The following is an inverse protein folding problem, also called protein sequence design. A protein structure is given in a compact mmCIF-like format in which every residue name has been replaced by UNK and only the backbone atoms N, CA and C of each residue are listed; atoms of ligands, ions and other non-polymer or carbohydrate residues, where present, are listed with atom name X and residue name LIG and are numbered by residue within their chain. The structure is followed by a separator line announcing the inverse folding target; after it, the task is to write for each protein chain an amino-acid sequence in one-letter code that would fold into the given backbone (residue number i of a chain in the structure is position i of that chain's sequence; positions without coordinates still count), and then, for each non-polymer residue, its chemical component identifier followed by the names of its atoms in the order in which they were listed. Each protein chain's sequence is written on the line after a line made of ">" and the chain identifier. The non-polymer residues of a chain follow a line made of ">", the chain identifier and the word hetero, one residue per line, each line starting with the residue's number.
data_IF_701579592530
#
_entry.id   IF_701579592530
#
_cell.length_a   1.000
_cell.length_b   1.000
_cell.length_c   1.000
_cell.angle_alpha   90.00
_cell.angle_beta   90.00
_cell.angle_gamma   90.00
#
_symmetry.space_group_name_H-M   'P 1'
#
loop_
_entity.id
_entity.type
_entity.pdbx_description
1 polymer ?
#
# COMPACT_ATOMS: atom_id res chain seq x y z
N UNK A 1 18.47 17.62 -14.94
CA UNK A 1 17.20 17.63 -14.40
C UNK A 1 17.45 18.89 -13.10
N UNK A 2 15.93 19.58 -12.89
CA UNK A 2 15.46 20.10 -11.75
C UNK A 2 15.03 19.36 -10.62
N UNK A 3 15.59 19.35 -9.12
CA UNK A 3 14.53 18.63 -8.45
C UNK A 3 13.99 19.84 -7.33
N UNK A 4 12.74 20.01 -7.89
CA UNK A 4 11.73 21.04 -7.41
C UNK A 4 11.46 21.04 -5.63
N UNK A 5 11.86 22.26 -5.37
CA UNK A 5 11.30 22.21 -3.81
C UNK A 5 10.19 21.83 -3.61
N UNK A 6 9.48 20.94 -2.35
CA UNK A 6 8.48 20.96 -1.85
C UNK A 6 8.54 21.03 -0.42
N UNK A 7 7.03 21.45 -0.22
CA UNK A 7 7.77 21.77 1.10
C UNK A 7 6.54 23.11 1.40
N UNK A 8 6.49 23.53 3.00
CA UNK A 8 5.89 25.09 3.12
C UNK A 8 5.99 26.13 2.12
N UNK A 9 7.06 25.94 1.58
CA UNK A 9 7.50 27.09 0.93
C UNK A 9 7.69 26.80 -0.94
N UNK A 10 6.42 25.88 -1.09
CA UNK A 10 6.47 25.38 -2.62
C UNK A 10 5.23 26.48 -2.69
N UNK A 11 5.72 27.70 -3.11
CA UNK A 11 4.72 28.68 -3.49
C UNK A 11 4.69 28.61 -5.44
N UNK A 12 2.46 28.03 -5.65
CA UNK A 12 2.55 28.10 -7.10
C UNK A 12 3.02 29.13 -7.71
N UNK A 13 3.37 29.31 -8.79
CA UNK A 13 4.21 30.15 -9.97
C UNK A 13 5.71 30.65 -9.19
N UNK A 14 6.26 30.05 -8.31
CA UNK A 14 7.45 30.44 -8.49
C UNK A 14 8.64 29.72 -9.67
N UNK A 15 9.14 30.99 -10.54
CA UNK A 15 10.57 30.48 -11.02
C UNK A 15 11.31 29.60 -10.64
N UNK A 16 10.92 28.38 -10.82
CA UNK A 16 11.97 27.28 -10.57
C UNK A 16 13.96 27.42 -11.87
N UNK A 17 14.77 27.74 -11.49
CA UNK A 17 16.34 27.79 -12.31
C UNK A 17 17.07 26.67 -11.53
N UNK A 18 18.25 27.10 -12.55
CA UNK A 18 19.32 25.74 -12.26
C UNK A 18 20.00 25.89 -10.58
N UNK A 19 19.32 26.73 -9.82
CA UNK A 19 19.55 26.92 -8.80
C UNK A 19 18.63 26.44 -7.29
N UNK A 20 17.82 26.57 -7.93
CA UNK A 20 16.53 25.62 -7.29
C UNK A 20 16.36 24.31 -7.11
N UNK A 21 17.28 24.25 -5.88
CA UNK A 21 17.39 22.60 -5.58
C UNK A 21 17.05 23.06 -3.62
N UNK A 22 16.33 21.38 -3.03
CA UNK A 22 16.38 21.21 -1.74
C UNK A 22 17.07 20.03 -1.37
N UNK A 23 17.22 20.32 0.05
CA UNK A 23 18.49 19.33 0.23
C UNK A 23 18.00 17.23 0.10
N UNK A 24 16.39 17.74 0.43
CA UNK A 24 15.54 15.89 0.46
C UNK A 24 15.88 15.16 -0.90
N UNK A 25 15.58 16.49 -1.64
CA UNK A 25 15.82 15.93 -2.97
C UNK A 25 17.25 15.76 -3.87
N UNK A 26 17.76 16.36 -3.53
CA UNK A 26 19.41 16.03 -3.42
C UNK A 26 19.49 14.54 -2.84
N UNK A 27 19.74 14.72 -1.86
CA UNK A 27 20.05 13.45 -1.44
C UNK A 27 18.95 12.24 -1.73
N UNK A 28 17.82 12.36 -1.86
CA UNK A 28 17.11 10.99 -3.07
C UNK A 28 17.62 10.74 -3.94
N UNK A 29 18.04 12.34 -4.81
CA UNK A 29 18.82 11.47 -6.14
C UNK A 29 20.31 10.97 -6.20
N UNK A 30 20.68 11.65 -4.97
CA UNK A 30 21.99 10.71 -4.35
C UNK A 30 21.96 9.26 -4.48
N UNK A 31 20.90 9.18 -3.38
CA UNK A 31 20.54 7.74 -2.98
C UNK A 31 20.31 6.61 -4.02
N UNK A 32 19.26 7.06 -5.22
CA UNK A 32 18.47 6.56 -5.88
C UNK A 32 19.80 6.28 -6.94
N UNK A 33 20.97 7.09 -7.46
CA UNK A 33 21.81 7.02 -8.28
C UNK A 33 23.34 5.80 -7.90
N UNK A 34 23.40 5.93 -6.34
CA UNK A 34 24.35 5.11 -5.96
C UNK A 34 23.66 3.69 -5.79
N UNK A 35 22.33 3.40 -5.47
CA UNK A 35 21.60 2.12 -6.01
C UNK A 35 21.87 1.81 -7.37
N UNK A 36 21.65 2.50 -8.40
CA UNK A 36 21.65 2.57 -9.79
C UNK A 36 22.96 2.21 -10.15
N UNK A 37 24.44 2.67 -10.02
CA UNK A 37 25.33 2.56 -9.62
C UNK A 37 25.73 0.79 -9.11
N UNK A 38 25.38 0.53 -8.44
CA UNK A 38 25.38 -0.46 -7.18
C UNK A 38 24.58 -1.93 -8.22
N UNK A 39 23.53 -1.76 -8.98
CA UNK A 39 22.93 -2.11 -9.66
C UNK A 39 23.94 -2.51 -11.05
N UNK A 40 24.05 -1.57 -11.34
CA UNK A 40 25.21 -1.71 -12.85
C UNK A 40 26.46 -2.83 -12.20
N UNK A 41 26.74 -2.40 -11.25
CA UNK A 41 28.17 -3.27 -11.26
C UNK A 41 27.63 -4.73 -10.09
N UNK A 42 26.32 -5.07 -9.57
CA UNK A 42 26.23 -6.20 -9.32
C UNK A 42 25.86 -7.54 -10.34
N UNK A 43 26.05 -8.68 -9.98
CA UNK A 43 25.36 -9.80 -10.66
C UNK A 43 24.32 -9.60 -10.66
N UNK A 44 23.02 -9.60 -11.73
CA UNK A 44 21.46 -9.02 -11.72
C UNK A 44 21.24 -10.22 -10.40
N UNK A 45 21.15 -11.90 -10.75
CA UNK A 45 20.92 -12.32 -10.28
C UNK A 45 21.20 -12.54 -8.91
N UNK A 46 21.76 -11.67 -8.07
CA UNK A 46 22.45 -11.90 -6.71
C UNK A 46 21.46 -10.41 -6.09
N UNK A 47 21.28 -9.40 -6.84
CA UNK A 47 20.29 -8.77 -6.53
C UNK A 47 18.67 -8.67 -6.36
N UNK A 48 18.33 -9.85 -7.26
CA UNK A 48 16.95 -10.32 -6.95
C UNK A 48 16.96 -11.05 -5.82
N UNK A 49 17.79 -11.62 -5.51
CA UNK A 49 17.94 -12.40 -4.18
C UNK A 49 17.62 -12.31 -2.99
N UNK A 50 18.90 -10.87 -3.20
CA UNK A 50 18.62 -9.43 -1.57
C UNK A 50 17.43 -9.23 -1.53
N UNK A 51 16.94 -8.55 -2.81
CA UNK A 51 15.70 -7.68 -2.89
C UNK A 51 14.16 -8.99 -2.46
N UNK A 52 14.31 -9.94 -2.95
CA UNK A 52 13.06 -10.96 -2.62
C UNK A 52 13.43 -11.21 -1.22
N UNK A 53 14.29 -11.26 -0.89
CA UNK A 53 14.39 -11.74 0.54
C UNK A 53 14.43 -10.47 1.55
N UNK A 54 14.62 -9.38 1.37
CA UNK A 54 14.30 -7.91 1.92
C UNK A 54 12.58 -7.67 1.40
N UNK A 55 11.91 -8.09 0.48
CA UNK A 55 10.60 -7.30 0.74
C UNK A 55 10.02 -8.89 1.58
N UNK A 56 10.42 -10.48 1.54
CA UNK A 56 9.66 -11.18 2.23
C UNK A 56 10.29 -10.60 3.88
N UNK A 57 11.46 -10.38 4.53
CA UNK A 57 11.79 -9.73 5.72
C UNK A 57 10.91 -9.12 5.79
N UNK A 58 10.17 -7.73 5.22
CA UNK A 58 9.27 -6.92 5.71
C UNK A 58 7.77 -7.81 5.33
N UNK A 59 7.49 -8.69 4.69
CA UNK A 59 6.07 -8.83 4.19
C UNK A 59 5.80 -9.89 6.08
N UNK A 60 6.64 -10.13 6.36
CA UNK A 60 6.20 -11.53 6.94
C UNK A 60 5.56 -11.06 8.23
N UNK A 61 6.32 -10.34 9.30
CA UNK A 61 6.11 -9.92 10.25
C UNK A 61 4.61 -9.48 10.53
N UNK A 62 4.21 -8.64 9.33
CA UNK A 62 3.20 -8.14 9.15
C UNK A 62 1.88 -9.47 8.79
N UNK A 63 2.28 -9.74 7.83
CA UNK A 63 0.90 -10.94 7.52
C UNK A 63 0.81 -11.83 8.35
N UNK A 64 2.32 -12.48 9.09
CA UNK A 64 2.31 -13.85 9.84
C UNK A 64 1.01 -13.31 11.24
N UNK A 65 1.16 -12.40 11.83
CA UNK A 65 0.53 -11.45 12.88
C UNK A 65 -0.75 -11.52 12.77
N UNK A 66 -0.85 -10.92 10.89
CA UNK A 66 -2.37 -10.46 10.90
C UNK A 66 -3.49 -11.74 10.14
N UNK A 67 -2.81 -12.43 9.67
CA UNK A 67 -3.24 -13.90 9.52
C UNK A 67 -3.79 -14.65 10.77
N UNK A 68 -3.56 -14.36 11.71
CA UNK A 68 -3.97 -14.90 13.51
C UNK A 68 -4.55 -13.75 14.06
N UNK A 69 -4.84 -12.97 13.35
CA UNK A 69 -5.66 -11.68 13.96
C UNK A 69 -4.81 -11.24 15.34
N UNK A 70 -3.44 -10.86 15.30
CA UNK A 70 -2.43 -10.66 16.10
C UNK A 70 -1.91 -9.08 15.95
N UNK A 71 -1.91 -8.90 14.90
CA UNK A 71 -1.14 -7.76 14.19
C UNK A 71 -1.27 -5.92 15.24
N UNK A 72 -2.54 -6.26 15.73
CA UNK A 72 -2.63 -4.96 16.26
C UNK A 72 -2.48 -5.44 18.08
N UNK A 73 -2.38 -6.43 18.39
CA UNK A 73 -1.73 -6.69 19.74
C UNK A 73 0.06 -6.51 19.92
N UNK A 74 0.34 -7.35 18.33
CA UNK A 74 2.11 -7.19 18.62
C UNK A 74 2.69 -6.06 17.73
N UNK A 75 2.37 -5.23 17.10
CA UNK A 75 2.58 -3.95 16.71
C UNK A 75 2.62 -2.66 17.71
N UNK A 76 3.62 -2.42 18.30
CA UNK A 76 2.75 -0.97 18.60
C UNK A 76 3.36 -0.43 17.85
N UNK A 77 2.45 1.06 18.42
CA UNK A 77 2.16 2.41 17.57
C UNK A 77 2.95 2.99 18.44
N UNK A 78 4.42 3.42 17.58
CA UNK A 78 4.73 5.30 18.37
C UNK A 78 4.38 6.40 17.62
N UNK A 79 4.21 7.37 18.70
CA UNK A 79 3.79 8.52 17.56
C UNK A 79 4.38 9.85 17.46
N UNK A 80 4.30 10.42 17.36
CA UNK A 80 5.05 11.80 17.38
C UNK A 80 4.75 12.80 18.61
N UNK A 81 5.58 13.04 19.79
CA UNK A 81 5.47 14.45 20.40
C UNK A 81 4.43 15.23 19.97
N UNK A 82 4.22 15.63 19.07
CA UNK A 82 3.38 16.52 18.04
C UNK A 82 2.33 16.07 17.49
N UNK A 83 1.83 15.12 17.95
CA UNK A 83 0.95 13.92 17.63
C UNK A 83 -0.55 15.25 17.09
N UNK A 84 -1.26 14.96 16.16
CA UNK A 84 -2.40 15.73 15.75
C UNK A 84 -3.81 15.02 16.30
N UNK A 85 -3.48 13.99 17.00
CA UNK A 85 -5.06 13.66 17.92
C UNK A 85 -5.84 12.96 16.66
N UNK A 86 -5.32 12.45 15.52
CA UNK A 86 -5.71 11.11 14.57
C UNK A 86 -5.75 9.94 15.56
N UNK A 87 -6.78 9.16 15.09
CA UNK A 87 -7.12 8.11 15.60
C UNK A 87 -5.93 7.22 15.35
N UNK A 88 -4.93 6.85 15.89
CA UNK A 88 -3.49 6.25 15.44
C UNK A 88 -3.79 4.80 14.86
N UNK A 89 -4.69 4.44 14.86
CA UNK A 89 -4.84 3.04 14.47
C UNK A 89 -5.19 3.00 13.08
N UNK A 90 -4.98 4.33 12.17
CA UNK A 90 -5.17 4.02 10.94
C UNK A 90 -3.63 3.98 10.35
N UNK A 91 -2.55 3.56 11.39
CA UNK A 91 -1.44 3.35 11.32
C UNK A 91 -1.45 1.84 10.69
N UNK A 92 -2.37 0.83 11.47
CA UNK A 92 -2.67 -0.23 10.77
C UNK A 92 -2.97 -0.43 9.52
N UNK A 93 -3.40 0.09 9.08
CA UNK A 93 -4.03 0.31 7.52
C UNK A 93 -3.29 0.42 6.57
N UNK A 94 -2.55 1.85 7.32
CA UNK A 94 -1.60 2.61 5.97
C UNK A 94 0.15 0.93 6.00
N UNK A 95 0.44 0.38 7.34
CA UNK A 95 1.21 -0.67 7.28
C UNK A 95 0.60 -1.56 5.92
N UNK A 96 -0.99 -2.08 6.26
CA UNK A 96 -1.20 -3.33 5.64
C UNK A 96 -1.40 -2.90 3.95
N UNK A 97 -2.27 -1.86 3.95
CA UNK A 97 -2.10 -1.81 2.39
C UNK A 97 -1.07 -0.96 1.50
N UNK A 98 -0.40 -0.35 2.38
CA UNK A 98 1.17 -0.07 1.78
C UNK A 98 2.20 -1.29 1.18
N UNK A 99 2.41 -2.24 2.14
CA UNK A 99 2.73 -3.49 1.95
C UNK A 99 2.09 -4.24 0.71
N UNK A 100 0.99 -4.54 0.99
CA UNK A 100 0.33 -5.44 -0.10
C UNK A 100 0.16 -4.61 -1.27
N UNK A 101 0.45 -3.31 -1.28
CA UNK A 101 0.61 -2.82 -2.61
C UNK A 101 1.55 -2.88 -3.24
N UNK A 102 2.46 -2.64 -2.72
CA UNK A 102 3.98 -3.07 -2.70
C UNK A 102 4.32 -4.46 -3.60
N UNK A 103 3.98 -5.24 -2.86
CA UNK A 103 4.34 -6.88 -2.95
C UNK A 103 3.42 -7.81 -4.02
N UNK A 104 2.45 -6.65 -4.11
CA UNK A 104 1.37 -7.81 -5.06
C UNK A 104 2.12 -8.16 -6.43
N UNK A 105 2.84 -7.15 -7.37
CA UNK A 105 3.19 -7.64 -8.06
C UNK A 105 4.12 -8.73 -8.16
N UNK A 106 4.89 -8.75 -7.27
CA UNK A 106 6.19 -10.06 -7.11
C UNK A 106 4.81 -11.47 -7.33
N UNK A 107 4.06 -11.15 -5.74
CA UNK A 107 2.54 -12.27 -5.67
C UNK A 107 2.20 -12.73 -6.73
N UNK A 108 2.16 -12.32 -7.87
CA UNK A 108 1.76 -12.68 -9.35
C UNK A 108 2.05 -13.97 -9.90
N UNK A 109 3.36 -14.02 -10.06
CA UNK A 109 4.36 -14.54 -10.43
C UNK A 109 3.86 -16.13 -10.25
N UNK A 110 3.86 -17.44 -10.69
CA UNK A 110 3.54 -18.53 -10.83
C UNK A 110 4.78 -18.79 -9.49
N UNK A 111 3.51 -20.36 -9.06
CA UNK A 111 4.53 -21.03 -8.10
C UNK A 111 5.28 -21.53 -8.75
N UNK A 112 6.64 -21.72 -8.00
CA UNK A 112 8.06 -22.80 -8.40
C UNK A 112 8.43 -23.44 -7.04
N UNK A 113 9.53 -23.97 -7.41
CA UNK A 113 9.74 -25.01 -6.46
C UNK A 113 11.11 -24.16 -5.72
N UNK A 114 11.80 -22.97 -6.57
CA UNK A 114 12.61 -22.15 -5.61
C UNK A 114 12.91 -21.69 -4.52
N UNK A 115 13.68 -21.30 -3.33
CA UNK A 115 12.93 -20.56 -2.14
C UNK A 115 12.51 -19.28 -2.59
N UNK A 116 12.37 -18.49 -3.52
CA UNK A 116 11.89 -17.33 -4.02
C UNK A 116 10.36 -17.81 -4.16
N UNK A 117 9.39 -18.57 -4.71
CA UNK A 117 8.46 -19.64 -5.04
C UNK A 117 7.94 -19.76 -3.85
N UNK A 118 8.55 -20.47 -2.78
CA UNK A 118 8.67 -21.00 -1.64
C UNK A 118 8.05 -19.28 -0.47
N UNK A 119 8.81 -18.63 -0.40
CA UNK A 119 8.75 -17.51 -0.20
C UNK A 119 7.12 -17.07 -0.48
N UNK A 120 7.06 -16.64 -1.98
CA UNK A 120 5.72 -16.34 -2.39
C UNK A 120 4.28 -17.11 -2.40
N UNK A 121 4.57 -18.11 -2.32
CA UNK A 121 3.38 -18.97 -1.80
C UNK A 121 3.03 -18.93 -0.30
N UNK A 122 4.03 -19.03 0.51
CA UNK A 122 3.46 -18.91 1.94
C UNK A 122 3.42 -17.48 1.93
N UNK A 123 3.76 -16.34 1.58
CA UNK A 123 2.82 -14.86 2.03
C UNK A 123 1.21 -14.89 1.19
N UNK A 124 1.31 -15.46 -0.12
CA UNK A 124 -0.20 -15.18 -0.39
C UNK A 124 -1.12 -15.96 0.46
N UNK A 125 -0.68 -17.26 0.72
CA UNK A 125 -1.59 -18.05 2.22
C UNK A 125 -2.10 -17.66 3.11
N UNK A 126 -0.69 -16.28 3.64
CA UNK A 126 -1.00 -15.24 5.32
C UNK A 126 -1.75 -13.88 4.20
N UNK A 127 -1.58 -13.39 3.18
CA UNK A 127 -2.33 -12.36 2.66
C UNK A 127 -3.83 -12.95 2.71
N UNK A 128 -3.91 -13.70 2.34
CA UNK A 128 -5.77 -14.31 2.32
C UNK A 128 -6.67 -14.01 3.40
N UNK A 129 -5.81 -14.76 4.25
CA UNK A 129 -6.24 -14.83 5.79
C UNK A 129 -6.10 -13.31 6.05
N UNK A 130 -4.84 -12.46 6.17
CA UNK A 130 -5.25 -11.11 6.58
C UNK A 130 -6.17 -10.20 5.55
N UNK A 131 -6.28 -10.35 4.47
CA UNK A 131 -7.89 -9.51 4.19
C UNK A 131 -8.54 -10.04 4.58
N UNK A 132 -8.77 -11.48 4.60
CA UNK A 132 -10.23 -11.62 5.64
C UNK A 132 -10.53 -10.88 7.16
N UNK A 133 -9.17 -11.30 8.05
CA UNK A 133 -9.25 -10.50 9.06
C UNK A 133 -9.54 -8.64 9.10
N UNK A 134 -8.87 -8.02 7.67
CA UNK A 134 -8.86 -6.88 7.46
C UNK A 134 -10.35 -6.00 7.53
N UNK A 135 -11.01 -7.02 6.65
CA UNK A 135 -12.91 -6.75 6.83
C UNK A 135 -13.56 -7.48 7.66
N UNK A 136 -13.30 -8.15 8.80
CA UNK A 136 -14.18 -9.19 9.35
C UNK A 136 -14.34 -8.25 10.52
N UNK A 137 -15.71 -7.74 11.30
CA UNK A 137 -16.12 -6.41 11.94
C UNK A 137 -15.80 -7.69 13.68
N UNK A 138 -15.47 -9.11 13.48
CA UNK A 138 -15.25 -9.83 14.55
C UNK A 138 -13.77 -10.25 14.96
N UNK A 139 -13.22 -9.89 13.82
CA UNK A 139 -11.78 -9.94 14.10
C UNK A 139 -10.92 -8.80 14.97
N UNK A 140 -10.12 -9.20 15.62
CA UNK A 140 -8.97 -8.45 16.66
C UNK A 140 -8.33 -7.28 15.34
N UNK A 141 -8.01 -7.73 14.34
CA UNK A 141 -7.39 -7.37 13.34
C UNK A 141 -8.31 -6.35 12.46
N UNK A 142 -9.56 -6.42 12.57
CA UNK A 142 -10.53 -5.06 11.57
C UNK A 142 -9.91 -3.69 11.20
N UNK A 143 -9.65 -3.53 10.15
CA UNK A 143 -9.07 -2.31 9.92
C UNK A 143 -9.88 -1.02 10.31
N UNK A 144 -9.48 0.33 10.44
CA UNK A 144 -9.88 1.50 10.63
C UNK A 144 -10.65 1.93 9.17
N UNK A 145 -11.78 1.68 8.62
CA UNK A 145 -12.28 1.94 7.89
C UNK A 145 -13.00 3.16 7.46
N UNK A 146 -13.28 3.79 8.40
CA UNK A 146 -14.68 4.80 8.46
C UNK A 146 -14.43 6.10 9.47
N UNK A 147 -13.52 6.30 10.13
CA UNK A 147 -13.35 7.18 11.05
C UNK A 147 -12.35 8.17 10.61
N UNK A 148 -11.38 8.11 9.93
CA UNK A 148 -10.36 9.31 9.59
C UNK A 148 -10.48 9.30 8.05
N UNK A 149 -9.80 10.89 7.48
CA UNK A 149 -9.79 10.89 6.04
C UNK A 149 -8.71 10.10 5.46
N UNK A 150 -7.69 9.75 6.27
CA UNK A 150 -6.34 9.50 5.86
C UNK A 150 -6.87 7.50 5.19
N UNK A 151 -8.14 7.00 5.71
CA UNK A 151 -8.21 5.97 5.32
C UNK A 151 -8.62 5.77 3.60
N UNK A 152 -9.43 6.93 3.26
CA UNK A 152 -9.04 6.94 1.72
C UNK A 152 -8.00 6.52 1.05
N UNK A 153 -6.85 6.88 1.52
CA UNK A 153 -5.29 6.81 1.38
C UNK A 153 -5.00 5.24 0.80
N UNK A 154 -5.43 4.95 2.30
CA UNK A 154 -4.92 3.21 2.98
C UNK A 154 -5.72 2.33 1.84
N UNK A 155 -7.38 2.67 2.00
CA UNK A 155 -8.27 1.71 1.01
C UNK A 155 -7.59 1.77 -0.10
N UNK A 156 -7.12 3.08 -1.11
CA UNK A 156 -6.56 2.68 -2.42
C UNK A 156 -5.10 1.97 -2.25
N UNK A 157 -4.45 2.10 -1.29
CA UNK A 157 -3.61 0.92 -1.48
C UNK A 157 -4.16 -0.38 -1.44
N UNK A 158 -4.91 -0.55 -0.54
CA UNK A 158 -5.44 -2.01 -0.61
C UNK A 158 -6.36 -2.10 -1.63
N UNK A 159 -7.27 -1.53 -2.46
CA UNK A 159 -7.39 -1.41 -3.79
C UNK A 159 -6.91 -2.24 -4.74
N UNK A 160 -5.54 -1.36 -4.92
CA UNK A 160 -4.16 -1.19 -5.65
C UNK A 160 -4.11 -2.59 -6.03
N UNK A 161 -3.31 -3.14 -4.27
CA UNK A 161 -3.23 -4.38 -4.05
C UNK A 161 -3.59 -5.25 -5.02
N UNK A 162 -5.09 -5.40 -5.23
CA UNK A 162 -6.42 -6.25 -5.69
C UNK A 162 -6.02 -6.45 -7.35
N UNK A 163 -5.96 -4.66 -8.08
CA UNK A 163 -5.42 -4.34 -9.43
C UNK A 163 -4.69 -5.15 -9.63
N UNK A 164 -3.54 -5.17 -9.14
CA UNK A 164 -2.17 -5.64 -9.21
C UNK A 164 -2.03 -7.13 -9.40
N UNK A 165 -3.19 -7.72 -8.53
CA UNK A 165 -3.18 -9.20 -8.62
C UNK A 165 -4.20 -9.69 -8.04
N UNK A 166 -4.91 -9.66 -9.01
CA UNK A 166 -6.62 -9.57 -9.15
C UNK A 166 -6.90 -11.19 -8.95
N UNK A 167 -6.48 -12.20 -9.74
CA UNK A 167 -6.34 -13.50 -9.77
C UNK A 167 -5.23 -14.33 -8.75
N UNK A 168 -4.76 -13.42 -7.58
CA UNK A 168 -3.79 -14.47 -6.61
C UNK A 168 -4.70 -13.70 -5.30
N UNK A 169 -5.04 -12.42 -5.15
CA UNK A 169 -5.42 -11.73 -3.79
C UNK A 169 -6.94 -11.47 -3.93
N UNK A 170 -7.70 -11.29 -4.74
CA UNK A 170 -9.28 -11.16 -4.86
C UNK A 170 -9.82 -12.31 -5.14
N UNK A 171 -9.95 -13.07 -6.29
CA UNK A 171 -10.18 -14.21 -7.00
C UNK A 171 -10.71 -15.16 -5.64
N UNK A 172 -9.59 -15.42 -5.04
CA UNK A 172 -9.51 -16.63 -3.96
C UNK A 172 -10.56 -16.61 -2.51
N UNK A 173 -10.76 -14.92 -2.53
CA UNK A 173 -11.30 -14.22 -1.58
C UNK A 173 -12.77 -15.50 -1.45
N UNK A 174 -13.21 -15.47 -0.32
CA UNK A 174 -14.82 -15.74 0.18
C UNK A 174 -15.87 -14.63 -0.55
N UNK A 175 -16.93 -15.41 -0.52
CA UNK A 175 -17.83 -14.39 -1.26
C UNK A 175 -18.58 -12.63 -0.07
N UNK A 176 -18.14 -13.27 1.47
CA UNK A 176 -18.67 -12.70 2.61
C UNK A 176 -17.69 -11.84 2.68
N UNK A 177 -15.96 -12.05 2.63
CA UNK A 177 -14.99 -10.34 2.45
C UNK A 177 -14.98 -10.10 1.46
N UNK A 178 -15.42 -10.88 0.37
CA UNK A 178 -15.67 -9.81 -0.72
C UNK A 178 -16.51 -8.43 -0.96
N UNK A 179 -17.99 -9.21 -0.55
CA UNK A 179 -18.77 -8.22 0.09
C UNK A 179 -18.56 -7.02 0.75
N UNK A 180 -17.74 -7.57 1.95
CA UNK A 180 -17.43 -6.46 2.81
C UNK A 180 -16.77 -5.89 2.55
N UNK A 181 -15.72 -6.19 1.52
CA UNK A 181 -14.28 -4.70 1.11
C UNK A 181 -15.34 -3.82 0.23
N UNK A 182 -16.27 -4.24 -1.19
CA UNK A 182 -17.03 -3.56 -1.62
C UNK A 182 -18.09 -2.61 -1.13
N UNK A 183 -18.38 -2.99 0.29
CA UNK A 183 -19.31 -2.07 1.77
C UNK A 183 -18.07 -0.98 1.82
N UNK A 184 -17.03 -1.59 2.43
CA UNK A 184 -16.26 -0.38 2.90
C UNK A 184 -15.21 0.53 2.17
N UNK A 185 -15.27 -0.19 0.93
CA UNK A 185 -14.87 0.84 -0.58
C UNK A 185 -15.29 1.67 -0.76
N UNK A 186 -17.10 1.61 -0.72
CA UNK A 186 -18.37 2.26 -1.41
C UNK A 186 -18.71 3.45 0.58
N UNK A 187 -18.39 2.39 1.44
CA UNK A 187 -18.08 4.12 2.37
C UNK A 187 -17.14 5.03 2.35
N UNK A 188 -15.78 4.49 1.37
CA UNK A 188 -14.82 5.75 1.59
C UNK A 188 -15.46 7.13 0.88
N UNK A 189 -16.85 6.72 0.08
CA UNK A 189 -17.03 8.07 -0.70
C UNK A 189 -17.56 8.81 0.31
N UNK A 190 -17.68 9.08 1.46
CA UNK A 190 -18.13 10.11 2.65
C UNK A 190 -16.56 11.36 2.45
N UNK A 191 -15.44 10.38 1.82
CA UNK A 191 -14.71 11.59 1.91
C UNK A 191 -14.16 12.06 0.68
N UNK A 192 -15.04 13.21 0.93
CA UNK A 192 -13.90 14.13 -0.47
C UNK A 192 -12.91 14.27 -0.60
N UNK A 193 -12.04 13.99 -1.48
CA UNK A 193 -10.81 14.32 -1.87
C UNK A 193 -10.31 15.85 -2.38
N UNK A 194 -9.54 16.46 -1.55
CA UNK A 194 -9.17 17.66 -2.03
C UNK A 194 -8.37 17.54 -3.00
N UNK A 195 -8.51 18.69 -3.96
CA UNK A 195 -8.03 19.15 -5.47
C UNK A 195 -6.56 18.81 -5.39
N UNK A 196 -6.03 17.75 -4.92
CA UNK A 196 -4.68 17.25 -5.35
C UNK A 196 -4.43 15.53 -5.54
N UNK A 197 -3.39 15.12 -5.29
CA UNK A 197 -2.90 13.42 -5.50
C UNK A 197 -4.35 12.68 -4.85
N UNK A 198 -4.99 13.13 -4.15
CA UNK A 198 -6.04 12.45 -3.40
C UNK A 198 -7.12 12.35 -4.01
N UNK A 199 -7.23 13.01 -5.49
CA UNK A 199 -8.37 12.46 -6.69
C UNK A 199 -8.05 11.24 -7.28
N UNK A 200 -6.69 10.87 -6.84
CA UNK A 200 -6.28 9.72 -7.98
C UNK A 200 -6.12 8.22 -7.11
N UNK A 201 -6.04 9.01 -5.89
CA UNK A 201 -6.84 7.19 -4.06
C UNK A 201 -8.41 7.42 -4.90
N UNK A 202 -9.29 8.05 -4.85
CA UNK A 202 -10.48 7.98 -5.18
C UNK A 202 -10.97 7.05 -6.34
N UNK A 203 -10.14 7.73 -7.52
CA UNK A 203 -10.14 6.91 -8.74
C UNK A 203 -9.89 5.55 -9.18
N UNK A 204 -8.62 5.41 -7.91
CA UNK A 204 -8.39 3.76 -7.73
C UNK A 204 -8.89 2.67 -7.13
N UNK A 205 -9.80 3.84 -6.06
CA UNK A 205 -11.01 2.23 -5.32
C UNK A 205 -12.47 2.57 -6.18
N UNK A 206 -12.64 3.48 -7.09
CA UNK A 206 -13.88 3.48 -8.16
C UNK A 206 -13.44 2.17 -9.17
N UNK A 207 -11.68 2.64 -9.41
CA UNK A 207 -11.39 1.44 -10.84
C UNK A 207 -11.85 0.38 -10.13
N UNK A 208 -10.81 -0.13 -9.15
CA UNK A 208 -11.34 -2.00 -8.49
C UNK A 208 -12.90 -1.86 -8.54
N UNK A 209 -13.66 -1.20 -8.00
CA UNK A 209 -15.13 -1.65 -7.97
C UNK A 209 -15.87 -2.01 -9.14
N UNK A 210 -15.32 -1.10 -10.23
CA UNK A 210 -15.49 -1.38 -11.59
C UNK A 210 -15.16 -2.51 -12.09
N UNK A 211 -13.93 -3.12 -11.78
CA UNK A 211 -12.87 -4.04 -12.04
C UNK A 211 -13.79 -5.48 -11.53
N UNK A 212 -14.29 -4.98 -10.03
CA UNK A 212 -15.05 -6.35 -8.80
C UNK A 212 -16.27 -6.95 -9.96
N UNK A 213 -16.92 -5.77 -10.83
CA UNK A 213 -18.23 -5.52 -10.85
C UNK A 213 -19.15 -5.29 -10.14
N UNK A 214 -18.76 -4.30 -9.18
CA UNK A 214 -19.97 -3.60 -8.20
C UNK A 214 -19.98 -2.03 -8.86
N UNK A 215 -21.36 -1.77 -7.91
CA UNK A 215 -21.42 -0.42 -8.52
C UNK A 215 -20.14 0.29 -7.82
N UNK A 216 -19.41 1.65 -9.15
CA UNK A 216 -18.67 2.50 -9.38
C UNK A 216 -19.53 3.64 -9.57
N UNK A 217 -18.63 4.60 -9.24
CA UNK A 217 -19.00 6.47 -9.49
C UNK A 217 -18.16 6.19 -10.79
N UNK A 218 -18.61 6.88 -11.88
CA UNK A 218 -17.61 7.61 -12.65
C UNK A 218 -16.85 8.65 -12.87
N UNK A 219 -17.80 9.76 -12.00
CA UNK A 219 -17.60 10.90 -11.62
C UNK A 219 -16.17 10.93 -11.03
N UNK A 220 -15.83 10.15 -10.54
CA UNK A 220 -14.76 10.68 -9.43
C UNK A 220 -13.14 8.90 -10.18
N UNK A 221 -14.22 8.67 -11.78
CA UNK A 221 -12.46 8.08 -12.05
C UNK A 221 -12.28 8.81 -13.27
N UNK A 222 -13.15 9.67 -13.75
CA UNK A 222 -12.69 10.90 -14.93
C UNK A 222 -12.16 12.24 -14.15
#
# INVERSE_FOLDING_TARGET
>A
GYVQPIGEKAIPGQVINAKSTANFGVGAFLLAACEYVRYLEAPQTADRAYWCKLAYQMAYPVLSNMAKGELQKNMQLEVSPTWDGRNKKVAYMETFGRLMAGIAPWLTLPDDDTEEGKMRKELREMALKSYANAVDPQSPDYLLWRQEGQTLVDGAYVAESFLRAYDQLWKPLDETTKKRYIEEFQQLRRIDPPYTNWLLFSSTIESFLAKAGASFDEYRVN
#
